data_IF_195938646287
#
_entry.id   IF_195938646287
#
_cell.length_a   1.000
_cell.length_b   1.000
_cell.length_c   1.000
_cell.angle_alpha   90.00
_cell.angle_beta   90.00
_cell.angle_gamma   90.00
#
_symmetry.space_group_name_H-M   'P 1'
#
loop_
_entity.id
_entity.type
_entity.pdbx_description
1 polymer ?
#
# COMPACT_ATOMS: atom_id res chain seq x y z
N UNK A 1 51.77 16.96 11.02
CA UNK A 1 50.76 17.39 10.01
C UNK A 1 49.58 16.79 9.29
N UNK A 2 48.46 16.83 9.78
CA UNK A 2 47.38 16.39 9.44
C UNK A 2 46.64 17.22 8.60
N UNK A 3 46.15 17.41 6.97
CA UNK A 3 45.45 18.00 6.23
C UNK A 3 44.03 17.73 6.57
N UNK A 4 43.56 18.66 7.12
CA UNK A 4 41.79 18.71 7.08
C UNK A 4 40.85 19.47 5.58
N UNK A 5 40.64 18.09 4.59
CA UNK A 5 40.05 18.68 3.67
C UNK A 5 38.85 18.82 4.10
N UNK A 6 38.17 20.74 4.17
CA UNK A 6 37.26 20.89 3.94
C UNK A 6 36.14 20.30 3.16
N UNK A 7 35.07 19.94 3.99
CA UNK A 7 33.78 19.00 2.64
C UNK A 7 33.12 20.37 2.41
N UNK A 8 32.98 21.36 1.63
CA UNK A 8 32.46 22.45 1.56
C UNK A 8 30.66 21.74 1.54
N UNK A 9 30.19 23.06 2.48
CA UNK A 9 28.84 22.41 3.04
C UNK A 9 28.15 22.75 1.38
N UNK A 10 26.64 21.96 1.08
CA UNK A 10 25.74 22.30 0.12
C UNK A 10 25.14 23.17 -0.37
N UNK A 11 25.00 23.99 0.49
CA UNK A 11 24.06 25.38 0.96
C UNK A 11 23.99 26.07 -0.56
N UNK A 12 24.74 26.56 -0.77
CA UNK A 12 24.81 27.28 -1.96
C UNK A 12 24.50 26.60 -3.71
N UNK A 13 23.82 25.25 -3.58
CA UNK A 13 23.94 24.23 -4.61
C UNK A 13 22.65 24.44 -5.21
N UNK A 14 21.55 24.79 -4.52
CA UNK A 14 20.13 25.42 -4.94
C UNK A 14 20.21 26.39 -5.27
N UNK A 15 20.99 27.33 -4.84
CA UNK A 15 21.15 28.88 -5.71
C UNK A 15 21.83 29.27 -6.57
N UNK A 16 22.91 28.00 -7.10
CA UNK A 16 23.53 28.20 -7.98
C UNK A 16 22.85 27.88 -9.24
N UNK A 17 22.04 26.93 -9.29
CA UNK A 17 20.89 26.11 -10.26
C UNK A 17 19.57 27.57 -11.10
N UNK A 18 20.04 28.75 -10.00
CA UNK A 18 19.06 29.97 -10.80
C UNK A 18 19.69 30.92 -11.27
N UNK A 19 21.28 30.91 -10.74
CA UNK A 19 22.09 31.79 -11.70
C UNK A 19 22.87 31.30 -13.13
N UNK A 20 22.48 29.86 -13.64
CA UNK A 20 23.21 29.29 -14.23
C UNK A 20 21.96 29.76 -15.64
N UNK A 21 22.51 30.59 -16.60
CA UNK A 21 21.31 30.89 -17.67
C UNK A 21 20.67 29.91 -18.55
N UNK A 22 21.16 28.30 -18.49
CA UNK A 22 20.94 27.41 -19.44
C UNK A 22 19.58 26.07 -18.99
N UNK A 23 19.21 26.46 -17.24
CA UNK A 23 18.60 25.88 -16.59
C UNK A 23 17.03 26.50 -16.44
N UNK A 24 15.69 25.66 -17.72
CA UNK A 24 14.43 26.01 -17.01
C UNK A 24 14.10 25.85 -15.52
N UNK A 25 13.72 26.88 -15.22
CA UNK A 25 13.66 26.80 -13.29
C UNK A 25 12.09 26.33 -12.94
N UNK A 26 11.18 27.16 -14.18
CA UNK A 26 9.63 26.54 -14.09
C UNK A 26 9.67 24.99 -14.54
N UNK A 27 10.59 24.34 -15.20
CA UNK A 27 10.80 22.90 -15.62
C UNK A 27 10.84 22.16 -14.40
N UNK A 28 12.03 22.84 -13.23
CA UNK A 28 12.33 22.03 -12.52
C UNK A 28 11.23 22.21 -11.25
N UNK A 29 10.64 23.45 -11.01
CA UNK A 29 9.44 23.56 -10.10
C UNK A 29 8.36 22.22 -10.51
N UNK A 30 8.14 22.26 -11.61
CA UNK A 30 6.82 21.11 -12.44
C UNK A 30 7.40 20.37 -11.71
N UNK A 31 8.73 19.93 -11.90
CA UNK A 31 9.11 18.87 -11.65
C UNK A 31 9.22 18.30 -10.41
N UNK A 32 9.22 19.23 -9.37
CA UNK A 32 9.46 18.84 -7.88
C UNK A 32 7.59 19.02 -7.76
N UNK A 33 6.93 19.51 -8.52
CA UNK A 33 5.42 19.24 -7.70
C UNK A 33 4.81 17.78 -8.33
N UNK A 34 5.69 17.78 -9.06
CA UNK A 34 5.27 16.06 -9.88
C UNK A 34 5.70 14.50 -9.13
N UNK A 35 6.74 15.23 -8.19
CA UNK A 35 7.18 14.76 -7.19
C UNK A 35 6.04 14.48 -6.08
N UNK A 36 6.29 15.18 -5.67
CA UNK A 36 4.90 15.62 -4.46
C UNK A 36 3.78 14.95 -4.91
N UNK A 37 3.15 14.93 -5.83
CA UNK A 37 1.82 14.25 -6.55
C UNK A 37 2.46 12.63 -6.74
N UNK A 38 3.41 12.29 -7.01
CA UNK A 38 3.59 10.58 -7.38
C UNK A 38 3.85 10.30 -5.81
N UNK A 39 4.38 10.99 -4.77
CA UNK A 39 4.27 10.47 -3.69
C UNK A 39 2.98 10.73 -2.85
N UNK A 40 1.91 11.36 -2.87
CA UNK A 40 0.48 11.59 -2.25
C UNK A 40 -0.25 10.60 -3.10
N UNK A 41 -0.07 9.94 -4.19
CA UNK A 41 -0.75 9.02 -5.16
C UNK A 41 -0.32 7.57 -4.29
N UNK A 42 1.44 7.40 -3.97
CA UNK A 42 1.79 6.39 -3.72
C UNK A 42 1.08 5.69 -2.42
N UNK A 43 0.96 6.94 -1.77
CA UNK A 43 0.13 6.57 -0.16
C UNK A 43 -1.45 6.75 -0.47
N UNK A 44 -1.81 7.38 -1.70
CA UNK A 44 -3.50 7.11 -1.42
C UNK A 44 -3.47 5.24 -1.51
N UNK A 45 -2.73 4.54 -2.71
CA UNK A 45 -2.46 2.94 -3.30
C UNK A 45 -2.23 2.27 -1.88
N UNK A 46 -1.37 2.95 -1.27
CA UNK A 46 -1.23 2.18 0.23
C UNK A 46 -2.56 2.28 1.03
N UNK A 47 -3.05 3.43 1.39
CA UNK A 47 -3.93 3.89 2.20
C UNK A 47 -5.26 3.07 1.66
N UNK A 48 -5.72 2.68 0.58
CA UNK A 48 -6.67 1.91 -0.04
C UNK A 48 -6.34 0.50 0.26
N UNK A 49 -5.23 -0.32 0.22
CA UNK A 49 -4.77 -0.99 0.84
C UNK A 49 -5.18 -1.33 2.01
N UNK A 50 -5.00 -0.96 2.94
CA UNK A 50 -5.54 -0.39 4.46
C UNK A 50 -6.97 -0.91 4.62
N UNK A 51 -7.36 -0.09 3.52
CA UNK A 51 -9.23 0.25 4.43
C UNK A 51 -10.23 -0.89 3.68
N UNK A 52 -9.58 -1.59 2.36
CA UNK A 52 -9.68 -2.97 2.21
C UNK A 52 -10.00 -3.99 2.74
N UNK A 53 -8.41 -4.12 3.19
CA UNK A 53 -8.01 -5.14 4.78
C UNK A 53 -9.11 -4.77 5.77
N UNK A 54 -9.65 -3.58 5.81
CA UNK A 54 -9.96 -3.21 7.16
C UNK A 54 -11.78 -3.71 6.69
N UNK A 55 -12.10 -3.37 5.89
CA UNK A 55 -13.49 -3.97 5.45
C UNK A 55 -13.69 -5.57 4.80
N UNK A 56 -12.72 -6.21 4.82
CA UNK A 56 -12.94 -7.92 4.91
C UNK A 56 -12.76 -8.23 6.35
N UNK A 57 -11.65 -7.80 7.02
CA UNK A 57 -12.05 -8.31 8.67
C UNK A 57 -13.31 -7.83 9.26
N UNK A 58 -14.01 -6.78 9.24
CA UNK A 58 -15.31 -6.77 9.64
C UNK A 58 -16.36 -7.48 9.08
N UNK A 59 -16.23 -8.03 7.64
CA UNK A 59 -16.97 -8.59 6.77
C UNK A 59 -16.76 -10.33 7.38
N UNK A 60 -15.81 -10.47 7.71
CA UNK A 60 -15.60 -11.89 8.33
C UNK A 60 -16.11 -11.80 9.60
N UNK A 61 -15.88 -11.19 10.60
CA UNK A 61 -16.47 -11.23 11.70
C UNK A 61 -18.22 -11.36 11.37
N UNK A 62 -18.68 -10.51 10.76
CA UNK A 62 -20.32 -10.34 10.74
C UNK A 62 -20.74 -11.92 10.36
N UNK A 63 -19.91 -12.43 9.25
CA UNK A 63 -20.00 -13.69 8.84
C UNK A 63 -19.90 -14.94 10.24
N UNK A 64 -19.19 -14.93 10.50
CA UNK A 64 -18.71 -16.01 11.62
C UNK A 64 -19.46 -16.05 12.74
N UNK A 65 -19.74 -14.62 13.40
CA UNK A 65 -21.01 -14.07 14.23
C UNK A 65 -22.25 -14.83 13.66
N UNK A 66 -23.07 -14.54 12.82
CA UNK A 66 -23.82 -15.30 12.07
C UNK A 66 -24.32 -16.54 11.52
N UNK A 67 -23.48 -17.31 11.62
CA UNK A 67 -23.06 -18.83 11.37
C UNK A 67 -22.95 -18.83 12.53
N UNK A 68 -22.40 -18.54 13.90
CA UNK A 68 -22.25 -19.20 15.21
C UNK A 68 -23.45 -19.01 15.35
N UNK A 69 -24.63 -18.22 15.65
CA UNK A 69 -25.79 -17.59 16.15
C UNK A 69 -26.93 -19.31 15.02
N UNK A 70 -26.43 -19.49 13.70
CA UNK A 70 -27.45 -20.30 13.06
C UNK A 70 -27.06 -21.56 14.18
N UNK A 71 -25.39 -22.30 14.38
CA UNK A 71 -24.99 -23.32 15.47
C UNK A 71 -26.00 -23.18 16.22
N UNK A 72 -25.87 -22.12 17.26
CA UNK A 72 -26.35 -22.05 18.33
C UNK A 72 -27.98 -22.65 18.20
N UNK A 73 -28.76 -21.92 17.51
CA UNK A 73 -30.15 -22.19 17.39
C UNK A 73 -30.60 -23.51 16.91
N UNK A 74 -29.57 -24.02 16.26
CA UNK A 74 -29.50 -25.64 15.73
C UNK A 74 -29.26 -26.49 16.76
N UNK A 75 -28.83 -26.32 17.83
CA UNK A 75 -28.32 -26.87 19.03
C UNK A 75 -29.47 -27.05 19.96
N UNK A 76 -30.21 -25.88 20.05
CA UNK A 76 -31.11 -25.62 20.72
C UNK A 76 -32.62 -26.19 20.73
N UNK A 77 -32.52 -26.39 19.08
CA UNK A 77 -33.69 -27.06 18.08
C UNK A 77 -33.97 -28.74 18.64
N UNK A 78 -32.61 -29.27 19.43
CA UNK A 78 -33.06 -30.46 19.73
C UNK A 78 -32.37 -31.88 18.57
N UNK A 79 -31.56 -31.19 18.38
CA UNK A 79 -30.76 -32.32 17.55
C UNK A 79 -30.02 -33.54 18.73
N UNK A 80 -29.89 -34.68 18.04
CA UNK A 80 -28.97 -35.76 18.94
C UNK A 80 -27.50 -35.08 19.11
N UNK A 81 -27.08 -35.84 20.13
CA UNK A 81 -25.34 -34.93 20.50
C UNK A 81 -24.44 -35.75 19.40
N UNK A 82 -24.66 -36.81 18.37
CA UNK A 82 -23.75 -36.93 17.18
C UNK A 82 -23.96 -35.65 16.45
N UNK A 83 -25.30 -35.25 16.19
CA UNK A 83 -25.84 -34.28 15.38
C UNK A 83 -25.07 -32.92 15.48
N UNK A 84 -24.97 -32.98 16.40
CA UNK A 84 -24.29 -31.21 17.12
C UNK A 84 -22.62 -31.23 17.37
N UNK A 85 -22.35 -32.81 17.66
CA UNK A 85 -20.59 -32.87 17.38
C UNK A 85 -20.42 -32.93 15.74
N UNK A 86 -20.88 -33.24 14.74
CA UNK A 86 -20.88 -33.07 13.54
C UNK A 86 -20.87 -31.60 12.92
N UNK A 87 -22.06 -30.49 13.61
CA UNK A 87 -22.42 -29.46 13.55
C UNK A 87 -21.59 -28.59 14.07
N UNK A 88 -20.81 -29.13 14.82
CA UNK A 88 -19.23 -28.34 15.33
C UNK A 88 -18.68 -28.25 15.20
N UNK A 89 -17.78 -29.46 14.06
CA UNK A 89 -16.85 -30.06 13.52
C UNK A 89 -16.73 -29.24 12.01
N UNK A 90 -18.27 -28.93 11.58
CA UNK A 90 -18.84 -28.46 10.01
C UNK A 90 -18.06 -27.39 10.62
N UNK A 91 -18.35 -26.52 11.32
CA UNK A 91 -18.60 -24.87 11.46
C UNK A 91 -16.81 -24.58 11.58
N UNK A 92 -16.14 -25.35 12.58
CA UNK A 92 -14.87 -25.19 12.54
C UNK A 92 -14.12 -25.44 11.38
N UNK A 93 -14.08 -26.38 10.40
CA UNK A 93 -13.85 -26.63 9.53
C UNK A 93 -14.00 -25.05 8.01
N UNK A 94 -15.01 -24.53 8.15
CA UNK A 94 -15.28 -23.50 8.04
C UNK A 94 -14.74 -22.52 8.15
N UNK A 95 -14.89 -21.75 9.81
CA UNK A 95 -14.23 -20.67 9.85
C UNK A 95 -12.65 -21.27 9.38
N UNK A 96 -12.21 -22.40 9.22
CA UNK A 96 -10.63 -22.07 8.97
C UNK A 96 -10.73 -22.07 7.43
N UNK A 97 -11.34 -22.82 6.77
CA UNK A 97 -11.21 -22.17 4.99
C UNK A 97 -11.43 -20.70 4.78
N UNK A 98 -12.47 -20.21 5.70
CA UNK A 98 -12.97 -18.24 5.53
C UNK A 98 -11.62 -18.09 6.16
N UNK A 99 -10.93 -18.17 6.70
CA UNK A 99 -9.64 -17.97 7.32
C UNK A 99 -8.05 -17.96 6.72
N UNK A 100 -8.41 -18.96 6.18
CA UNK A 100 -7.24 -19.31 4.79
C UNK A 100 -7.57 -18.66 3.54
N UNK A 101 -8.66 -18.70 3.37
CA UNK A 101 -9.25 -17.80 2.34
C UNK A 101 -9.23 -16.32 2.25
N UNK A 102 -9.09 -15.88 3.53
CA UNK A 102 -8.78 -14.19 3.73
C UNK A 102 -7.40 -13.99 4.46
N UNK A 103 -6.13 -14.84 4.43
CA UNK A 103 -5.00 -14.80 4.80
C UNK A 103 -4.73 -14.47 3.24
N UNK A 104 -4.66 -15.65 2.23
CA UNK A 104 -4.65 -15.41 0.77
C UNK A 104 -4.92 -14.33 0.25
N UNK A 105 -6.03 -13.66 0.34
CA UNK A 105 -6.41 -12.43 -0.51
C UNK A 105 -6.05 -11.38 0.56
N UNK A 106 -5.67 -11.37 1.63
CA UNK A 106 -4.63 -10.04 2.35
C UNK A 106 -3.34 -9.88 1.78
N UNK A 107 -2.90 -11.24 1.71
CA UNK A 107 -1.51 -11.63 0.84
C UNK A 107 -1.24 -11.41 -0.29
N UNK A 108 -2.40 -11.51 -1.27
CA UNK A 108 -2.60 -10.78 -2.93
C UNK A 108 -2.81 -9.68 -2.54
N UNK A 109 -3.54 -8.76 -1.85
CA UNK A 109 -3.75 -7.36 -1.84
C UNK A 109 -1.84 -6.73 -1.24
N UNK A 110 -1.86 -7.38 -0.18
CA UNK A 110 -0.60 -6.41 0.28
C UNK A 110 0.64 -6.61 -1.10
N UNK A 111 1.01 -7.64 -1.64
CA UNK A 111 1.98 -7.69 -2.81
C UNK A 111 1.42 -6.56 -4.00
N UNK A 112 -0.26 -6.49 -4.40
CA UNK A 112 -0.51 -5.54 -5.21
C UNK A 112 -0.41 -3.98 -4.66
N UNK A 113 -0.97 -4.02 -3.53
CA UNK A 113 -0.43 -2.57 -3.29
C UNK A 113 1.17 -2.35 -3.25
N UNK A 114 2.12 -2.88 -3.02
CA UNK A 114 3.43 -2.94 -3.09
C UNK A 114 3.90 -2.73 -4.51
N UNK A 115 3.61 -3.40 -5.64
CA UNK A 115 3.57 -3.15 -6.59
C UNK A 115 3.26 -1.72 -7.66
N UNK A 116 1.95 -1.45 -6.76
CA UNK A 116 1.25 -0.27 -7.84
C UNK A 116 1.51 0.48 -7.41
N UNK A 117 2.49 1.03 -5.78
CA UNK A 117 2.90 1.92 -5.68
C UNK A 117 4.61 2.21 -5.71
N UNK A 118 5.27 1.13 -5.75
CA UNK A 118 6.19 1.09 -6.86
C UNK A 118 6.40 1.17 -8.32
N UNK A 119 5.00 0.90 -8.80
CA UNK A 119 4.97 1.15 -10.25
C UNK A 119 4.66 3.23 -10.27
N UNK A 120 3.91 3.80 -9.78
CA UNK A 120 3.62 5.12 -9.31
C UNK A 120 5.06 5.71 -9.16
N UNK A 121 5.96 5.09 -8.35
CA UNK A 121 7.20 5.74 -7.89
C UNK A 121 8.34 5.04 -9.11
N UNK A 122 8.21 4.75 -10.26
CA UNK A 122 9.21 3.85 -11.16
C UNK A 122 8.97 4.72 -12.43
N UNK A 123 7.60 4.83 -12.53
CA UNK A 123 6.75 5.96 -13.62
C UNK A 123 7.63 7.51 -13.24
N UNK A 124 7.85 7.96 -12.22
CA UNK A 124 7.71 9.16 -12.27
C UNK A 124 9.62 9.05 -12.19
N UNK A 125 10.30 8.39 -11.65
CA UNK A 125 11.66 8.06 -11.87
C UNK A 125 12.13 8.39 -13.58
N UNK A 126 10.98 7.49 -14.62
CA UNK A 126 11.46 7.51 -15.88
C UNK A 126 11.29 8.91 -16.60
N UNK A 127 9.84 9.60 -16.20
CA UNK A 127 9.38 11.24 -16.30
C UNK A 127 10.63 12.16 -15.98
N UNK A 128 11.14 12.02 -14.93
CA UNK A 128 12.58 12.76 -13.99
C UNK A 128 13.53 12.52 -15.10
N UNK A 129 14.19 11.40 -15.71
CA UNK A 129 15.02 10.95 -16.86
C UNK A 129 14.56 12.07 -17.73
N UNK A 130 13.49 11.95 -18.25
CA UNK A 130 13.14 12.83 -19.26
C UNK A 130 13.00 14.34 -19.14
N UNK A 131 12.45 14.64 -18.47
CA UNK A 131 12.26 16.34 -17.90
C UNK A 131 13.89 16.24 -17.41
N UNK A 132 15.36 15.99 -17.53
CA UNK A 132 16.58 16.52 -16.73
C UNK A 132 17.33 16.71 -18.22
N UNK A 133 16.49 15.68 -19.26
CA UNK A 133 17.11 16.22 -20.76
C UNK A 133 16.56 17.05 -20.97
N UNK A 134 14.96 17.83 -20.92
CA UNK A 134 14.73 19.06 -21.59
C UNK A 134 15.07 19.84 -20.91
N UNK A 135 15.66 19.86 -19.90
CA UNK A 135 15.73 21.12 -18.92
C UNK A 135 16.97 21.63 -19.55
N UNK A 136 18.05 20.90 -20.32
CA UNK A 136 19.43 21.57 -20.52
C UNK A 136 19.12 21.84 -22.02
N UNK A 137 17.83 21.44 -22.51
CA UNK A 137 17.68 21.76 -24.04
C UNK A 137 17.54 23.00 -24.85
N UNK A 138 17.73 24.23 -24.38
CA UNK A 138 17.90 25.62 -24.81
C UNK A 138 19.22 26.10 -24.66
#
# INVERSE_FOLDING_TARGET
MATTRKIDAPENAFASLFKTPNFDVNAIVEAQRKNVEALIEANRVAFEGYKTVSEKQVAFVRTVFEDASGVATDVLNGKTPEANASKQAEFAQDVARKGFDGFREVSELALNVNRDAFGVIQKRFTETVDELKAVKAN
#
